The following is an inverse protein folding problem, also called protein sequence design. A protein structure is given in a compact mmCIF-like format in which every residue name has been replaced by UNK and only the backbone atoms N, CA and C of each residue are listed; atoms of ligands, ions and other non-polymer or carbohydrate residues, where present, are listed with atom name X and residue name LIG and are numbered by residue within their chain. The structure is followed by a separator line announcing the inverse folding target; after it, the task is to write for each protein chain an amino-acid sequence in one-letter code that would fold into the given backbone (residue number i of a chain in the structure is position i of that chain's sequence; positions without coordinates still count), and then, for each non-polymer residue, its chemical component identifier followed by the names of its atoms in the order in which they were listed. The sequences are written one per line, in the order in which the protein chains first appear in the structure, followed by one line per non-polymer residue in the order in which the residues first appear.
data_IF_740298792015
#
_entry.id   IF_740298792015
#
_cell.length_a   1.000
_cell.length_b   1.000
_cell.length_c   1.000
_cell.angle_alpha   90.00
_cell.angle_beta   90.00
_cell.angle_gamma   90.00
#
_symmetry.space_group_name_H-M   'P 1'
#
loop_
_entity.id
_entity.type
_entity.pdbx_description
1 polymer ?
#
# COMPACT_ATOMS: atom_id res chain seq x y z
N UNK A 1 -16.19 0.37 -11.27
CA UNK A 1 -15.12 1.62 -10.46
C UNK A 1 -14.86 1.20 -9.07
N UNK A 2 -14.32 0.41 -8.88
CA UNK A 2 -13.81 -0.16 -7.27
C UNK A 2 -12.95 -0.19 -6.85
N UNK A 3 -11.94 -0.80 -7.64
CA UNK A 3 -10.58 -1.09 -7.83
C UNK A 3 -9.64 0.13 -8.20
N UNK A 4 -10.36 1.18 -7.60
CA UNK A 4 -8.97 2.56 -7.85
C UNK A 4 -8.43 2.92 -6.06
N UNK A 5 -8.79 2.12 -5.41
CA UNK A 5 -9.16 2.63 -4.03
C UNK A 5 -7.91 1.73 -3.02
N UNK A 6 -8.22 0.55 -3.54
CA UNK A 6 -6.76 -0.39 -2.95
C UNK A 6 -5.39 -0.56 -2.91
N UNK A 7 -5.12 0.44 -4.20
CA UNK A 7 -3.69 0.51 -5.53
C UNK A 7 -2.91 1.19 -4.34
N UNK A 8 -3.69 2.50 -3.64
CA UNK A 8 -2.94 3.63 -2.87
C UNK A 8 -2.59 3.15 -1.22
N UNK A 9 -3.19 2.67 -0.86
CA UNK A 9 -3.08 1.80 0.70
C UNK A 9 -1.65 1.12 0.95
N UNK A 10 -1.40 0.19 -0.48
CA UNK A 10 -0.23 -0.44 -0.35
C UNK A 10 1.04 0.21 -1.05
N UNK A 11 1.06 1.55 -1.24
CA UNK A 11 2.22 2.31 -1.39
C UNK A 11 3.33 2.74 -0.01
N UNK A 12 2.56 2.93 0.93
CA UNK A 12 2.63 4.03 2.40
C UNK A 12 3.35 2.76 3.15
N UNK A 13 2.76 1.31 3.22
CA UNK A 13 3.23 -0.11 4.20
C UNK A 13 4.84 -0.48 3.83
N UNK A 14 5.21 0.02 2.59
CA UNK A 14 6.62 -0.59 2.22
C UNK A 14 7.94 0.05 2.67
N UNK A 15 8.02 1.20 3.66
CA UNK A 15 9.06 2.12 3.85
C UNK A 15 9.01 2.01 5.17
N UNK A 16 7.75 1.71 6.32
CA UNK A 16 7.88 1.87 7.71
C UNK A 16 8.72 1.12 9.01
N UNK A 17 9.14 0.09 7.95
CA UNK A 17 9.89 -0.81 9.29
C UNK A 17 11.47 -0.35 9.71
N UNK A 18 11.66 0.36 9.87
CA UNK A 18 12.70 1.24 10.75
C UNK A 18 12.80 2.73 11.60
N UNK A 19 11.48 3.11 12.28
CA UNK A 19 11.72 4.17 13.03
C UNK A 19 11.02 4.30 14.25
N UNK A 20 10.83 3.30 15.04
CA UNK A 20 10.02 3.44 15.93
C UNK A 20 10.08 3.43 17.10
N UNK A 21 10.75 4.63 17.58
CA UNK A 21 11.08 4.95 19.05
C UNK A 21 10.85 6.24 19.63
N UNK A 22 9.98 6.32 20.57
CA UNK A 22 10.06 7.70 20.83
C UNK A 22 8.93 8.64 20.00
N UNK A 23 7.20 9.21 20.90
CA UNK A 23 6.70 9.29 21.88
C UNK A 23 5.42 8.58 22.62
N UNK A 24 5.55 8.11 24.20
CA UNK A 24 4.37 7.69 24.69
C UNK A 24 3.24 7.77 24.53
N UNK A 25 2.93 9.13 24.45
CA UNK A 25 1.77 9.65 24.21
C UNK A 25 1.21 9.81 22.80
N UNK A 26 1.81 9.86 21.57
CA UNK A 26 1.11 9.92 20.25
C UNK A 26 1.22 8.27 20.09
N UNK A 27 1.85 7.38 20.40
CA UNK A 27 1.86 5.63 20.68
C UNK A 27 0.09 4.94 20.96
N UNK A 28 -0.02 6.07 22.26
CA UNK A 28 -0.95 5.54 23.05
C UNK A 28 -2.32 6.11 21.85
N UNK A 29 -2.67 7.50 20.93
CA UNK A 29 -3.65 7.38 20.33
C UNK A 29 -3.66 6.70 19.48
N UNK A 30 -2.61 6.49 18.63
CA UNK A 30 -2.56 5.53 17.31
C UNK A 30 -3.14 4.31 18.05
N UNK A 31 -2.51 3.34 19.03
CA UNK A 31 -3.14 2.41 19.73
C UNK A 31 -5.38 2.39 19.82
N UNK A 32 -5.04 3.75 20.68
CA UNK A 32 -6.64 3.54 20.69
C UNK A 32 -7.64 3.25 19.22
N UNK A 33 -7.27 4.41 18.21
CA UNK A 33 -7.47 4.70 17.09
C UNK A 33 -7.29 3.22 15.96
N UNK A 34 -6.41 2.61 16.12
CA UNK A 34 -6.41 1.25 15.59
C UNK A 34 -7.21 -0.17 16.65
N UNK A 35 -7.37 -0.15 18.20
CA UNK A 35 -8.12 -0.71 19.02
C UNK A 35 -9.83 -0.90 18.26
N UNK A 36 -9.88 0.80 18.26
CA UNK A 36 -11.43 1.08 17.80
C UNK A 36 -11.24 0.45 16.34
N UNK A 37 -11.10 0.50 15.49
CA UNK A 37 -10.70 -0.09 14.21
C UNK A 37 -11.31 -1.66 14.24
N UNK A 38 -10.67 -2.33 15.50
CA UNK A 38 -10.84 -3.90 15.71
C UNK A 38 -11.58 -3.90 16.21
N UNK A 39 -12.26 -3.14 17.03
CA UNK A 39 -13.48 -3.57 18.00
C UNK A 39 -14.34 -3.50 16.76
N UNK A 40 -14.53 -2.16 15.78
CA UNK A 40 -15.80 -1.97 14.87
C UNK A 40 -16.20 -3.22 14.03
N UNK A 41 -14.61 -3.44 13.45
CA UNK A 41 -14.70 -4.43 12.82
C UNK A 41 -15.29 -5.58 13.11
N UNK A 42 -14.33 -6.31 14.10
CA UNK A 42 -15.27 -7.68 14.98
C UNK A 42 -16.62 -7.06 15.23
N UNK A 43 -17.18 -6.56 15.58
CA UNK A 43 -18.71 -6.52 15.39
C UNK A 43 -19.56 -6.66 14.32
N UNK A 44 -18.99 -5.54 12.93
CA UNK A 44 -19.07 -6.25 12.05
C UNK A 44 -19.34 -7.21 11.43
N UNK A 45 -18.14 -7.88 11.74
CA UNK A 45 -17.90 -9.77 11.66
C UNK A 45 -18.83 -10.17 11.88
N UNK A 46 -19.52 -9.82 13.26
CA UNK A 46 -20.11 -10.88 14.14
C UNK A 46 -21.41 -10.53 14.04
N UNK A 47 -22.00 -9.31 13.42
CA UNK A 47 -23.45 -9.08 13.08
C UNK A 47 -23.99 -9.59 11.70
N UNK A 48 -22.78 -9.81 10.77
CA UNK A 48 -22.34 -10.70 9.45
C UNK A 48 -22.70 -12.16 9.87
N UNK A 49 -22.08 -12.46 10.56
CA UNK A 49 -22.09 -13.72 10.55
C UNK A 49 -23.49 -14.32 11.29
N UNK A 50 -23.96 -13.45 12.34
CA UNK A 50 -25.48 -14.03 12.38
C UNK A 50 -26.53 -14.05 11.21
N UNK A 51 -26.07 -13.07 10.07
CA UNK A 51 -27.18 -13.03 9.18
C UNK A 51 -26.73 -14.01 8.12
N UNK A 52 -25.53 -14.21 8.05
CA UNK A 52 -25.08 -15.41 7.29
C UNK A 52 -25.50 -17.06 7.07
N UNK A 53 -25.46 -17.28 8.58
CA UNK A 53 -26.47 -18.63 9.34
C UNK A 53 -27.84 -18.55 8.55
N UNK A 54 -28.45 -17.20 8.58
CA UNK A 54 -29.74 -16.69 8.58
C UNK A 54 -30.10 -16.81 6.67
N UNK A 55 -28.91 -17.32 5.80
CA UNK A 55 -29.14 -17.31 4.68
C UNK A 55 -29.00 -15.44 4.04
N UNK A 56 -29.04 -14.78 4.38
CA UNK A 56 -28.85 -13.50 4.15
C UNK A 56 -27.92 -12.74 3.83
N UNK A 57 -26.53 -13.02 3.85
CA UNK A 57 -25.33 -12.65 3.40
C UNK A 57 -24.26 -13.46 2.24
N UNK A 58 -23.66 -12.92 1.63
CA UNK A 58 -23.05 -13.78 0.93
C UNK A 58 -21.51 -14.17 1.17
N UNK A 59 -21.60 -15.11 0.85
CA UNK A 59 -19.63 -15.61 1.61
C UNK A 59 -18.86 -14.64 0.64
N UNK A 60 -18.97 -13.57 -0.17
CA UNK A 60 -17.58 -13.08 -0.22
C UNK A 60 -17.60 -11.76 0.76
N UNK A 61 -19.34 -11.63 0.93
CA UNK A 61 -19.48 -10.05 2.31
C UNK A 61 -18.60 -10.48 3.69
N UNK A 62 -18.50 -11.98 3.85
CA UNK A 62 -18.29 -12.39 5.09
C UNK A 62 -16.27 -12.26 5.14
N UNK A 63 -15.63 -12.76 3.98
CA UNK A 63 -14.52 -12.72 3.34
C UNK A 63 -13.61 -11.56 3.41
N UNK A 64 -14.84 -9.93 2.93
CA UNK A 64 -14.32 -8.76 2.63
C UNK A 64 -13.81 -8.43 4.29
N UNK A 65 -15.12 -8.66 5.23
CA UNK A 65 -15.03 -8.11 6.65
C UNK A 65 -14.14 -8.87 7.33
N UNK A 66 -13.60 -10.19 7.03
CA UNK A 66 -12.25 -11.14 7.28
C UNK A 66 -11.04 -10.46 6.98
N UNK A 67 -10.82 -10.30 6.15
CA UNK A 67 -9.87 -9.26 5.75
C UNK A 67 -9.60 -7.85 6.12
N UNK A 68 -10.58 -7.36 5.75
CA UNK A 68 -10.66 -5.49 6.76
C UNK A 68 -10.61 -6.08 8.24
N UNK A 69 -10.83 -7.03 9.26
CA UNK A 69 -10.11 -7.19 10.56
C UNK A 69 -8.82 -7.64 10.32
N UNK A 70 -7.96 -8.47 9.74
CA UNK A 70 -7.08 -8.71 9.65
C UNK A 70 -6.33 -7.65 9.52
N UNK A 71 -6.57 -6.79 8.61
CA UNK A 71 -6.00 -5.49 8.53
C UNK A 71 -5.99 -4.63 9.49
N UNK A 72 -6.71 -4.42 10.03
CA UNK A 72 -7.13 -3.45 11.23
C UNK A 72 -6.04 -3.98 12.18
N UNK A 73 -6.09 -5.56 12.73
CA UNK A 73 -5.44 -6.42 13.48
C UNK A 73 -3.83 -5.80 13.18
N UNK A 74 -3.41 -6.14 12.14
CA UNK A 74 -2.15 -5.86 11.69
C UNK A 74 -1.83 -4.39 12.08
N UNK A 75 -2.32 -3.08 11.77
CA UNK A 75 -2.21 -1.68 12.13
C UNK A 75 -1.91 -1.68 13.52
N UNK A 76 -3.59 -2.62 14.55
CA UNK A 76 -2.62 -2.44 15.82
C UNK A 76 -1.93 -3.07 16.77
N UNK A 77 -1.51 -4.02 16.01
CA UNK A 77 0.07 -4.61 16.29
C UNK A 77 1.30 -4.54 15.92
N UNK A 78 1.16 -3.28 14.69
CA UNK A 78 2.13 -2.45 14.30
C UNK A 78 2.05 -1.17 15.16
N UNK A 79 1.15 -0.82 15.56
CA UNK A 79 1.15 0.28 16.84
C UNK A 79 1.53 -0.24 18.17
N UNK A 80 1.22 -1.65 18.57
CA UNK A 80 1.51 -2.00 19.72
C UNK A 80 3.45 -2.60 19.59
N UNK A 81 4.17 -2.27 18.77
CA UNK A 81 5.50 -3.39 18.50
C UNK A 81 5.18 -4.66 18.13
N UNK A 82 3.72 -5.49 17.79
CA UNK A 82 3.70 -6.51 18.21
C UNK A 82 4.48 -7.46 16.72
N UNK A 83 5.27 -7.45 16.72
CA UNK A 83 5.92 -7.70 14.83
C UNK A 83 5.44 -9.39 14.96
N UNK A 84 4.90 -10.34 15.96
CA UNK A 84 4.41 -12.08 16.27
C UNK A 84 3.36 -11.99 15.59
N UNK A 85 2.15 -11.09 15.75
CA UNK A 85 0.64 -10.85 15.29
C UNK A 85 0.90 -10.40 14.25
N UNK A 86 1.31 -9.27 13.77
CA UNK A 86 1.71 -9.08 12.56
C UNK A 86 1.87 -10.34 11.52
N UNK A 87 3.22 -10.53 11.82
CA UNK A 87 3.38 -11.76 11.12
C UNK A 87 2.27 -12.83 10.91
N UNK A 88 1.64 -13.11 11.62
CA UNK A 88 0.01 -14.40 12.44
C UNK A 88 -0.78 -13.67 11.66
N UNK A 89 -1.22 -12.52 11.39
CA UNK A 89 -2.30 -11.89 10.42
C UNK A 89 -1.70 -12.07 9.06
N UNK A 90 -0.70 -11.45 8.77
CA UNK A 90 -0.14 -12.02 7.20
C UNK A 90 -0.24 -12.94 6.61
N UNK A 91 0.21 -14.06 7.56
CA UNK A 91 0.48 -15.52 7.09
C UNK A 91 -1.36 -16.00 7.00
N UNK A 92 -2.40 -15.44 7.58
CA UNK A 92 -3.77 -15.92 7.64
C UNK A 92 -3.93 -15.57 6.31
N UNK A 93 -3.71 -14.06 6.15
CA UNK A 93 -3.92 -13.31 4.71
C UNK A 93 -3.10 -14.19 3.62
N UNK A 94 -2.29 -14.48 3.67
CA UNK A 94 -1.58 -14.98 2.28
C UNK A 94 -2.21 -16.13 2.30
N UNK A 95 -2.59 -17.36 3.26
CA UNK A 95 -3.47 -18.66 3.05
C UNK A 95 -4.78 -18.49 2.82
N UNK A 96 -5.28 -17.25 2.46
CA UNK A 96 -6.71 -16.98 1.90
C UNK A 96 -6.54 -16.59 0.80
N UNK A 97 -5.67 -15.78 0.26
CA UNK A 97 -4.93 -15.33 -1.18
C UNK A 97 -4.43 -16.49 -2.34
N UNK A 98 -3.52 -17.56 -1.22
CA UNK A 98 -3.45 -18.98 -1.96
C UNK A 98 -4.76 -19.95 -2.84
N UNK A 99 -5.89 -19.55 -1.45
CA UNK A 99 -7.08 -20.46 -1.83
C UNK A 99 -7.35 -19.95 -2.80
N UNK A 100 -8.07 -18.50 -2.74
CA UNK A 100 -8.38 -17.77 -3.95
C UNK A 100 -8.00 -17.69 -5.20
N UNK A 101 -6.52 -17.52 -5.20
CA UNK A 101 -5.91 -17.46 -6.84
C UNK A 101 -6.18 -18.61 -7.29
N UNK A 102 -6.08 -20.18 -6.52
CA UNK A 102 -5.93 -21.44 -7.13
C UNK A 102 -7.55 -21.67 -7.76
N UNK A 103 -8.64 -20.93 -7.07
CA UNK A 103 -10.04 -20.61 -7.80
C UNK A 103 -10.12 -19.97 -8.98
N UNK A 104 -9.40 -18.88 -9.03
CA UNK A 104 -9.21 -17.84 -9.93
C UNK A 104 -8.57 -18.13 -11.11
N UNK A 105 -7.41 -18.85 -11.19
CA UNK A 105 -7.21 -19.41 -11.87
C UNK A 105 -7.51 -20.75 -12.56
N UNK A 106 -8.72 -21.53 -11.51
CA UNK A 106 -9.56 -22.51 -12.27
C UNK A 106 -10.67 -21.95 -13.49
N UNK A 107 -11.10 -20.78 -12.55
CA UNK A 107 -11.89 -19.93 -13.35
C UNK A 107 -11.43 -19.40 -14.83
N UNK A 108 -10.43 -18.89 -14.76
CA UNK A 108 -9.58 -18.45 -15.90
C UNK A 108 -9.28 -19.48 -16.75
N UNK A 109 -9.00 -20.76 -16.54
CA UNK A 109 -9.07 -21.99 -17.35
C UNK A 109 -10.26 -22.32 -18.43
N UNK A 110 -11.44 -22.15 -17.47
CA UNK A 110 -13.13 -21.87 -17.81
C UNK A 110 -13.31 -21.03 -18.32
N UNK A 111 -12.53 -19.85 -18.32
CA UNK A 111 -13.17 -18.55 -18.96
C UNK A 111 -13.61 -17.75 -18.46
N UNK A 112 -14.25 -18.10 -17.26
CA UNK A 112 -15.54 -17.33 -16.47
C UNK A 112 -14.87 -15.89 -16.03
N UNK A 113 -13.27 -15.70 -15.63
CA UNK A 113 -12.83 -14.72 -15.74
C UNK A 113 -11.35 -14.50 -16.64
N UNK A 114 -11.05 -13.45 -17.12
CA UNK A 114 -10.31 -12.68 -17.76
C UNK A 114 -9.13 -12.49 -17.22
N UNK A 115 -8.05 -12.67 -18.43
CA UNK A 115 -6.79 -12.88 -17.74
C UNK A 115 -5.95 -11.86 -16.81
N UNK A 116 -6.86 -10.12 -17.45
CA UNK A 116 -6.50 -9.25 -16.76
C UNK A 116 -7.09 -9.35 -15.01
N UNK A 117 -8.06 -10.07 -15.12
CA UNK A 117 -8.50 -10.49 -13.67
C UNK A 117 -7.80 -11.10 -12.98
N UNK A 118 -7.07 -12.11 -13.54
CA UNK A 118 -6.28 -12.70 -12.84
C UNK A 118 -5.32 -12.39 -12.16
N UNK A 119 -4.77 -11.32 -13.01
CA UNK A 119 -3.29 -10.79 -12.59
C UNK A 119 -3.05 -9.51 -11.80
N UNK A 120 -4.65 -9.00 -11.70
CA UNK A 120 -5.31 -8.23 -10.43
C UNK A 120 -4.92 -9.59 -9.33
N UNK A 121 -5.18 -10.16 -9.30
CA UNK A 121 -5.72 -11.43 -8.09
C UNK A 121 -3.77 -11.78 -7.94
N UNK A 122 -3.21 -12.12 -8.64
CA UNK A 122 -2.01 -12.65 -8.54
C UNK A 122 -1.16 -11.48 -8.06
N UNK A 123 -1.56 -10.50 -8.35
CA UNK A 123 -0.76 -9.28 -7.97
C UNK A 123 -1.13 -8.76 -6.46
N UNK A 124 -1.72 -8.84 -6.16
CA UNK A 124 -2.51 -9.01 -4.61
C UNK A 124 -1.70 -9.94 -3.82
N UNK A 125 -2.19 -11.10 -4.42
CA UNK A 125 -1.25 -12.25 -3.53
C UNK A 125 0.05 -11.97 -3.19
N UNK A 126 0.96 -11.38 -4.71
CA UNK A 126 2.26 -11.37 -4.29
C UNK A 126 2.77 -10.24 -3.57
N UNK A 127 2.00 -9.19 -3.17
CA UNK A 127 1.83 -8.23 -2.45
C UNK A 127 2.04 -8.34 -1.32
N UNK A 128 1.19 -9.02 -0.50
CA UNK A 128 0.79 -9.90 0.69
C UNK A 128 1.79 -10.70 1.04
N UNK A 129 2.58 -11.24 0.29
CA UNK A 129 3.89 -12.36 -0.13
C UNK A 129 4.83 -11.56 0.51
N UNK A 130 5.19 -10.55 0.00
CA UNK A 130 6.17 -9.37 -0.31
C UNK A 130 6.12 -8.82 1.45
N UNK A 131 4.96 -8.14 1.78
CA UNK A 131 4.55 -7.65 3.29
C UNK A 131 4.89 -8.83 4.32
N UNK A 132 4.59 -10.33 3.84
CA UNK A 132 5.10 -11.32 5.45
C UNK A 132 6.25 -11.49 5.14
N UNK A 133 7.17 -11.30 4.37
CA UNK A 133 8.75 -11.44 3.79
C UNK A 133 9.33 -10.65 4.75
N UNK A 134 8.80 -9.43 4.65
CA UNK A 134 9.24 -8.09 5.02
C UNK A 134 9.01 -8.21 6.70
N UNK A 135 8.06 -8.61 7.05
CA UNK A 135 7.54 -8.60 8.34
C UNK A 135 8.42 -9.61 9.12
N UNK A 136 8.05 -10.94 8.44
CA UNK A 136 9.21 -11.76 9.08
C UNK A 136 10.84 -11.70 8.71
N UNK A 137 11.29 -10.89 8.11
CA UNK A 137 12.95 -10.70 8.02
C UNK A 137 13.38 -11.35 7.32
N UNK A 138 12.68 -12.71 6.90
CA UNK A 138 12.94 -13.46 5.46
C UNK A 138 13.60 -12.32 4.29
N UNK A 139 14.97 -12.52 4.57
CA UNK A 139 15.53 -11.59 2.78
C UNK A 139 15.26 -12.61 1.61
N UNK A 140 15.62 -13.72 1.93
CA UNK A 140 15.61 -14.27 0.75
C UNK A 140 14.25 -14.68 0.12
N UNK A 141 13.12 -14.92 1.08
CA UNK A 141 11.59 -14.94 0.48
C UNK A 141 11.24 -13.50 -0.17
N UNK A 142 11.97 -12.18 0.27
CA UNK A 142 11.37 -10.67 -0.28
C UNK A 142 12.03 -10.87 -1.52
N UNK A 143 13.07 -11.03 -1.91
CA UNK A 143 13.93 -11.24 -3.34
C UNK A 143 13.16 -12.21 -3.95
N UNK A 144 12.84 -13.65 -3.56
CA UNK A 144 11.97 -14.06 -4.57
C UNK A 144 10.55 -13.71 -4.54
N UNK A 145 9.91 -13.01 -3.96
CA UNK A 145 8.79 -12.67 -3.73
C UNK A 145 8.35 -11.25 -4.99
N UNK A 146 9.70 -10.78 -4.88
CA UNK A 146 9.83 -9.27 -5.64
C UNK A 146 10.25 -9.70 -6.97
N UNK A 147 10.88 -10.39 -6.78
CA UNK A 147 11.67 -11.26 -8.10
C UNK A 147 10.19 -11.71 -9.32
N UNK A 148 9.55 -12.48 -8.60
CA UNK A 148 8.62 -12.74 -9.13
C UNK A 148 7.36 -11.99 -9.75
N UNK A 149 7.23 -10.69 -8.65
CA UNK A 149 6.64 -9.52 -8.91
C UNK A 149 7.16 -8.91 -10.59
N UNK A 150 8.29 -8.44 -10.08
CA UNK A 150 8.59 -7.99 -11.40
C UNK A 150 8.63 -8.41 -12.63
N UNK A 151 8.81 -10.17 -12.38
CA UNK A 151 8.53 -10.85 -13.89
C UNK A 151 7.33 -10.36 -14.57
N UNK A 152 6.19 -10.96 -13.74
CA UNK A 152 4.67 -10.45 -14.24
C UNK A 152 4.71 -8.95 -14.41
N UNK A 153 5.03 -7.90 -13.78
CA UNK A 153 4.71 -6.77 -14.22
C UNK A 153 5.90 -6.09 -15.61
N UNK A 154 6.51 -7.03 -15.79
CA UNK A 154 7.69 -6.57 -16.61
C UNK A 154 6.29 -7.38 -18.31
N UNK A 155 6.28 -8.71 -17.78
CA UNK A 155 5.66 -8.74 -19.15
C UNK A 155 3.93 -8.00 -19.44
N UNK A 156 3.76 -7.52 -18.53
CA UNK A 156 2.06 -6.74 -18.75
C UNK A 156 3.03 -5.58 -19.41
N UNK A 157 4.12 -4.50 -19.02
CA UNK A 157 4.10 -3.39 -18.80
C UNK A 157 4.60 -3.53 -20.82
N UNK A 158 5.40 -4.46 -21.32
CA UNK A 158 5.79 -4.69 -22.50
C UNK A 158 5.02 -5.20 -23.44
N UNK A 159 3.41 -5.33 -22.95
CA UNK A 159 2.39 -6.14 -23.97
C UNK A 159 1.65 -4.63 -23.67
N UNK A 160 1.96 -3.85 -22.95
CA UNK A 160 0.62 -2.38 -23.17
C UNK A 160 1.72 -1.25 -23.85
N UNK A 161 3.01 -1.34 -23.44
CA UNK A 161 3.53 -0.17 -24.89
C UNK A 161 3.32 -0.99 -26.28
N UNK A 162 3.29 -2.20 -26.58
CA UNK A 162 3.07 -3.08 -27.69
C UNK A 162 1.62 -1.85 -28.26
N UNK A 163 0.86 -2.73 -27.19
CA UNK A 163 -1.08 -1.98 -27.33
C UNK A 163 -0.90 -0.38 -27.59
N UNK A 164 -0.03 0.11 -27.05
CA UNK A 164 -0.21 1.66 -27.38
C UNK A 164 0.65 2.43 -28.50
N UNK A 165 1.85 1.45 -29.22
CA UNK A 165 2.29 1.62 -29.85
C UNK A 165 1.03 1.54 -31.31
N UNK A 166 0.04 0.70 -31.47
CA UNK A 166 -0.69 -0.01 -31.89
C UNK A 166 -1.99 0.85 -31.63
N UNK A 167 -2.04 2.19 -30.97
CA UNK A 167 -3.01 2.37 -31.09
C UNK A 167 -4.21 2.52 -30.01
N UNK A 168 -3.73 1.07 -28.96
CA UNK A 168 -5.06 0.08 -28.89
C UNK A 168 -5.67 0.22 -27.40
N UNK A 169 -4.76 1.22 -27.00
CA UNK A 169 -5.03 1.86 -25.41
C UNK A 169 -4.17 2.82 -25.06
N UNK A 170 -4.68 3.88 -24.42
CA UNK A 170 -4.57 5.16 -24.01
C UNK A 170 -3.07 5.59 -23.28
N UNK A 171 -2.71 6.86 -23.86
CA UNK A 171 -1.39 6.75 -22.86
C UNK A 171 -1.44 6.71 -21.27
N UNK A 172 -2.63 6.91 -20.23
CA UNK A 172 -3.01 7.00 -18.79
C UNK A 172 -2.77 5.53 -18.72
N UNK A 173 -3.18 4.33 -19.36
CA UNK A 173 -3.18 3.01 -19.59
C UNK A 173 -1.81 2.33 -19.58
N UNK A 174 -0.81 3.13 -20.57
CA UNK A 174 0.79 2.65 -20.51
C UNK A 174 1.49 3.89 -19.26
N UNK A 175 0.95 4.75 -19.18
CA UNK A 175 1.44 5.93 -17.81
C UNK A 175 1.56 4.58 -16.54
N UNK A 176 0.84 3.95 -16.14
CA UNK A 176 0.38 3.02 -15.37
C UNK A 176 0.74 2.24 -14.99
N UNK A 177 0.95 1.22 -16.54
CA UNK A 177 1.77 -0.05 -16.73
C UNK A 177 3.60 0.38 -16.17
N UNK A 178 4.08 1.49 -16.36
CA UNK A 178 5.43 2.26 -16.59
C UNK A 178 5.48 2.38 -14.96
N UNK A 179 4.82 2.57 -13.99
CA UNK A 179 4.66 3.06 -12.81
C UNK A 179 5.23 1.97 -11.94
N UNK A 180 4.21 0.83 -12.34
CA UNK A 180 3.98 -0.74 -11.23
C UNK A 180 5.63 -0.88 -11.56
N UNK A 181 5.96 -0.86 -13.32
CA UNK A 181 7.27 -1.89 -13.24
C UNK A 181 8.39 -0.50 -12.72
N UNK A 182 7.95 0.57 -12.68
CA UNK A 182 9.05 1.31 -12.05
C UNK A 182 9.64 0.92 -10.33
N UNK A 183 7.99 1.15 -10.01
CA UNK A 183 7.70 0.71 -8.46
C UNK A 183 8.16 -0.70 -7.93
N UNK A 184 8.27 -2.25 -9.18
CA UNK A 184 8.56 -3.23 -9.04
C UNK A 184 10.34 -3.16 -8.69
N UNK A 185 10.85 -2.95 -9.39
CA UNK A 185 12.00 -2.66 -9.94
C UNK A 185 12.90 -1.40 -9.04
N UNK A 186 11.89 -0.64 -8.44
CA UNK A 186 12.71 0.64 -7.08
C UNK A 186 12.28 -0.83 -5.66
N UNK A 187 10.99 -1.16 -5.64
CA UNK A 187 11.74 -2.33 -4.54
C UNK A 187 12.33 -3.76 -4.37
N UNK A 188 12.92 -3.95 -5.47
CA UNK A 188 13.95 -5.17 -5.82
C UNK A 188 15.27 -4.24 -5.50
N UNK A 189 15.73 -3.12 -5.67
CA UNK A 189 16.57 -2.73 -5.80
C UNK A 189 16.90 -2.09 -4.06
N UNK A 190 15.59 -1.80 -3.28
CA UNK A 190 15.70 -1.74 -2.09
C UNK A 190 16.27 -3.05 -1.78
N UNK A 191 15.72 -4.09 -1.80
CA UNK A 191 16.07 -5.01 -0.63
C UNK A 191 17.11 -5.78 -1.28
N UNK A 192 17.90 -5.77 -2.55
CA UNK A 192 19.42 -5.90 -3.05
C UNK A 192 19.97 -5.14 -2.53
N UNK A 193 20.00 -3.86 -1.79
CA UNK A 193 21.06 -3.01 -1.50
C UNK A 193 21.45 -2.49 -2.63
N UNK A 194 21.07 -2.21 -3.73
CA UNK A 194 21.57 -1.64 -4.85
C UNK A 194 20.84 -0.17 -5.19
N UNK A 195 22.06 0.63 -4.53
CA UNK A 195 21.83 2.06 -4.66
C UNK A 195 21.57 2.68 -6.02
N UNK A 196 22.30 2.74 -6.82
CA UNK A 196 22.12 3.06 -8.20
C UNK A 196 20.56 3.31 -8.69
N UNK A 197 20.01 1.34 -8.69
CA UNK A 197 19.32 1.31 -9.07
C UNK A 197 17.68 2.09 -8.42
N UNK A 198 18.06 2.05 -6.72
CA UNK A 198 17.32 2.62 -6.36
C UNK A 198 17.02 4.14 -6.77
N UNK A 199 18.66 4.92 -6.71
CA UNK A 199 18.05 6.47 -7.21
C UNK A 199 17.53 6.50 -8.88
N UNK A 200 18.07 5.60 -9.24
CA UNK A 200 17.38 5.57 -10.60
C UNK A 200 15.57 5.20 -10.52
N UNK A 201 15.30 4.30 -10.62
CA UNK A 201 13.45 3.83 -10.15
C UNK A 201 12.85 4.74 -9.26
N UNK A 202 13.16 5.43 -8.06
CA UNK A 202 12.84 6.10 -7.48
C UNK A 202 12.95 7.98 -8.46
N UNK A 203 13.71 7.94 -9.25
CA UNK A 203 13.79 8.95 -10.29
C UNK A 203 12.64 8.92 -11.21
N UNK A 204 12.72 7.77 -11.62
CA UNK A 204 10.87 7.56 -12.85
C UNK A 204 9.51 7.64 -12.10
N UNK A 205 9.67 6.98 -10.70
CA UNK A 205 8.57 7.43 -10.20
C UNK A 205 7.97 8.40 -9.77
N UNK A 206 8.49 9.52 -9.60
CA UNK A 206 8.69 11.06 -9.30
C UNK A 206 8.43 11.68 -10.49
N UNK A 207 8.83 11.49 -11.70
CA UNK A 207 8.39 11.95 -12.91
C UNK A 207 7.28 11.48 -13.81
N UNK A 208 6.50 10.06 -13.39
CA UNK A 208 5.46 9.62 -13.51
C UNK A 208 4.18 10.27 -12.80
N UNK A 209 5.14 10.52 -11.59
CA UNK A 209 3.44 10.77 -10.28
C UNK A 209 3.47 12.35 -10.87
N UNK A 210 4.25 13.34 -11.00
CA UNK A 210 4.52 14.48 -11.43
C UNK A 210 3.41 14.83 -12.55
N UNK A 211 4.03 14.09 -13.48
CA UNK A 211 2.72 13.88 -14.70
C UNK A 211 1.43 13.70 -14.66
N UNK A 212 1.06 12.95 -13.41
CA UNK A 212 0.18 12.27 -13.44
C UNK A 212 -0.76 13.28 -12.84
N UNK A 213 0.08 14.34 -11.76
CA UNK A 213 -0.73 15.36 -10.88
C UNK A 213 -0.96 16.32 -11.70
N UNK A 214 -0.14 16.93 -12.83
CA UNK A 214 -0.54 17.65 -13.92
C UNK A 214 -1.57 17.32 -14.24
N UNK A 215 -1.66 15.98 -14.85
CA UNK A 215 -2.91 15.53 -15.56
C UNK A 215 -3.95 15.78 -15.06
N UNK A 216 -4.23 15.78 -13.49
CA UNK A 216 -5.60 15.26 -12.45
C UNK A 216 -6.01 16.75 -12.44
N UNK A 217 -5.02 17.65 -12.68
CA UNK A 217 -5.63 19.28 -12.05
C UNK A 217 -7.14 19.27 -12.58
N UNK A 218 -8.08 19.82 -12.10
CA UNK A 218 -9.26 19.95 -13.23
C UNK A 218 -10.17 18.43 -13.54
N UNK A 219 -9.56 17.81 -13.09
CA UNK A 219 -10.62 16.03 -13.33
C UNK A 219 -10.48 15.55 -11.93
N UNK A 220 -9.71 15.20 -11.25
CA UNK A 220 -9.81 14.42 -10.01
C UNK A 220 -10.78 15.14 -8.67
N UNK A 221 -11.23 14.84 -7.77
CA UNK A 221 -11.78 15.57 -6.69
C UNK A 221 -10.57 16.32 -5.99
N UNK A 222 -10.69 17.57 -5.14
CA UNK A 222 -9.69 17.66 -3.83
C UNK A 222 -8.81 16.67 -3.35
N UNK A 223 -9.71 15.73 -2.86
CA UNK A 223 -8.99 14.71 -2.31
C UNK A 223 -8.46 14.14 -2.69
N UNK A 224 -8.79 13.27 -4.07
CA UNK A 224 -7.99 12.42 -4.96
C UNK A 224 -6.47 13.27 -5.38
N UNK A 225 -6.58 14.74 -5.47
CA UNK A 225 -5.37 15.22 -5.60
C UNK A 225 -4.12 15.55 -4.27
N UNK A 226 -4.97 15.84 -3.60
CA UNK A 226 -4.33 15.64 -1.98
C UNK A 226 -2.79 14.45 -1.50
N UNK A 227 -4.03 13.42 -1.83
CA UNK A 227 -3.13 12.21 -1.88
C UNK A 227 -2.19 12.04 -2.81
N UNK A 228 -2.30 12.31 -4.29
CA UNK A 228 -1.35 12.51 -5.73
C UNK A 228 -0.49 12.96 -4.53
N UNK A 229 -0.56 14.14 -4.57
CA UNK A 229 0.36 15.36 -3.97
C UNK A 229 1.38 14.90 -2.84
N UNK A 230 0.60 13.98 -2.08
CA UNK A 230 1.32 14.04 -0.85
C UNK A 230 2.47 12.22 -1.28
N UNK A 231 1.87 11.58 -1.74
CA UNK A 231 2.77 10.31 -3.00
C UNK A 231 3.81 11.34 -3.35
N UNK A 232 3.76 12.31 -4.39
CA UNK A 232 4.69 12.81 -4.85
C UNK A 232 5.90 13.37 -4.12
N UNK A 233 5.62 14.18 -3.27
CA UNK A 233 6.27 14.59 -1.84
C UNK A 233 6.83 13.31 -1.37
N UNK A 234 6.35 12.28 -0.91
CA UNK A 234 7.46 11.16 -0.18
C UNK A 234 8.05 10.57 -0.91
N UNK A 235 7.76 10.27 -2.48
CA UNK A 235 8.64 9.67 -3.43
C UNK A 235 10.21 10.76 -3.30
N UNK A 236 9.58 12.13 -3.40
CA UNK A 236 10.88 13.59 -3.60
C UNK A 236 11.68 13.19 -2.70
N UNK A 237 11.09 13.10 -0.92
CA UNK A 237 12.01 12.62 0.02
C UNK A 237 12.67 11.83 0.02
N UNK A 238 12.29 10.76 -0.38
CA UNK A 238 12.80 9.16 -0.56
C UNK A 238 13.94 9.70 -1.52
N UNK A 239 14.00 10.15 -2.79
CA UNK A 239 14.85 10.65 -3.83
C UNK A 239 15.91 11.76 -3.00
N UNK A 240 15.68 12.39 -2.48
CA UNK A 240 16.06 13.18 -1.73
C UNK A 240 17.41 12.82 -0.73
N UNK A 241 16.91 11.94 0.04
CA UNK A 241 17.75 10.92 0.99
C UNK A 241 18.52 10.41 0.28
N UNK A 242 18.18 9.11 -0.27
CA UNK A 242 19.19 8.49 -1.89
C UNK A 242 20.32 8.84 -2.26
N UNK A 243 20.08 10.46 -2.67
CA UNK A 243 20.99 11.15 -3.10
C UNK A 243 21.90 12.46 -2.12
N UNK A 244 21.88 11.96 -0.58
CA UNK A 244 22.26 12.81 0.51
C UNK A 244 22.16 14.34 0.47
N UNK A 245 21.22 14.78 -0.02
CA UNK A 245 20.16 15.83 0.12
C UNK A 245 19.35 16.05 1.19
N UNK A 246 20.25 16.08 2.60
CA UNK A 246 19.31 16.21 3.76
C UNK A 246 18.08 17.21 4.23
N UNK A 247 19.10 18.26 3.98
CA UNK A 247 18.13 19.69 3.66
C UNK A 247 16.94 19.56 2.97
N UNK A 248 17.07 19.10 1.74
CA UNK A 248 15.78 18.89 0.63
C UNK A 248 14.53 17.69 1.31
N UNK A 249 15.43 16.51 1.98
CA UNK A 249 14.73 15.96 2.61
C UNK A 249 13.76 15.90 3.95
N UNK A 250 14.62 17.04 4.60
CA UNK A 250 14.05 17.41 5.77
C UNK A 250 12.57 18.62 5.59
N UNK A 251 12.74 19.27 4.13
CA UNK A 251 11.95 20.32 3.68
C UNK A 251 10.34 19.61 3.54
N UNK A 252 11.38 18.39 2.73
CA UNK A 252 9.60 17.57 2.01
C UNK A 252 9.14 16.45 2.79
N UNK A 253 9.74 16.09 4.33
CA UNK A 253 8.87 15.64 5.24
C UNK A 253 8.54 16.69 6.50
N UNK A 254 8.74 17.73 6.13
CA UNK A 254 8.17 18.75 6.90
C UNK A 254 6.45 19.61 6.63
N UNK A 255 6.71 19.27 4.74
CA UNK A 255 5.67 19.02 3.60
C UNK A 255 4.72 18.22 4.44
N UNK A 256 5.11 16.95 3.96
CA UNK A 256 4.06 15.87 4.41
C UNK A 256 3.63 15.73 5.50
N UNK A 257 4.45 16.47 6.47
CA UNK A 257 3.38 16.47 7.96
C UNK A 257 2.62 17.21 7.96
N UNK A 258 2.89 18.06 7.13
CA UNK A 258 2.03 19.40 6.95
C UNK A 258 0.29 18.52 6.25
N UNK A 259 0.48 17.94 4.99
CA UNK A 259 -0.56 17.33 4.42
C UNK A 259 -1.56 16.28 5.04
N UNK A 260 -0.60 15.46 5.64
CA UNK A 260 -1.08 14.09 7.23
C UNK A 260 -1.78 14.96 7.54
N UNK A 261 -1.81 15.79 8.43
CA UNK A 261 -2.28 16.85 9.35
C UNK A 261 -3.60 17.48 8.99
N UNK A 262 -3.69 17.73 7.78
CA UNK A 262 -4.85 18.48 7.00
C UNK A 262 -5.40 17.05 6.57
N UNK A 263 -5.11 15.94 6.32
CA UNK A 263 -5.74 14.94 5.72
C UNK A 263 -6.55 14.41 7.30
N UNK A 264 -6.19 14.31 8.27
CA UNK A 264 -6.56 13.71 9.49
C UNK A 264 -8.01 14.19 9.78
N UNK A 265 -8.28 15.92 9.11
CA UNK A 265 -9.04 16.62 10.02
C UNK A 265 -10.41 16.67 9.19
N UNK A 266 -9.84 15.80 7.83
CA UNK A 266 -11.16 15.65 6.61
C UNK A 266 -11.54 14.38 6.85
N UNK A 267 -11.18 13.21 7.58
CA UNK A 267 -11.61 12.09 7.55
C UNK A 267 -13.05 12.15 8.73
N UNK A 268 -13.97 11.28 7.76
CA UNK A 268 -15.68 10.94 7.84
C UNK A 268 -15.61 10.07 9.15
N UNK A 269 -16.67 10.08 9.51
CA UNK A 269 -17.54 8.83 10.54
C UNK A 269 -17.80 7.69 10.08
N UNK A 270 -17.64 6.58 10.39
CA UNK A 270 -17.90 5.36 10.11
C UNK A 270 -16.95 4.12 10.17
N UNK A 271 -17.29 2.82 10.23
CA UNK A 271 -16.77 1.80 10.48
C UNK A 271 -15.00 1.47 9.11
N UNK A 272 -15.47 1.91 7.89
CA UNK A 272 -14.15 2.11 7.28
C UNK A 272 -13.88 3.29 7.55
N UNK A 273 -14.52 4.37 7.74
CA UNK A 273 -13.90 5.45 7.94
C UNK A 273 -13.09 5.78 9.43
N UNK A 274 -13.47 4.80 10.41
CA UNK A 274 -12.30 4.50 11.66
C UNK A 274 -11.04 3.82 10.97
N UNK A 275 -11.15 2.90 10.15
CA UNK A 275 -10.25 2.17 9.56
C UNK A 275 -9.07 3.31 8.32
N UNK A 276 -9.70 3.91 7.62
CA UNK A 276 -9.10 5.24 7.00
C UNK A 276 -8.86 6.16 8.13
N UNK A 277 -9.14 7.02 8.96
CA UNK A 277 -8.69 7.31 10.28
C UNK A 277 -7.83 6.98 10.90
N UNK A 278 -7.62 5.58 11.62
CA UNK A 278 -6.38 4.95 11.82
C UNK A 278 -5.22 5.30 10.89
N UNK A 279 -5.51 4.77 9.63
CA UNK A 279 -3.99 4.68 8.51
C UNK A 279 -3.52 6.02 8.77
N UNK A 280 -4.54 7.52 8.16
CA UNK A 280 -4.34 8.64 8.06
C UNK A 280 -3.38 8.98 9.62
N UNK A 281 -3.64 8.31 10.64
CA UNK A 281 -2.78 8.43 11.70
C UNK A 281 -1.57 8.22 11.84
N UNK A 282 -1.52 6.72 10.86
CA UNK A 282 -0.28 5.84 11.21
C UNK A 282 0.52 6.69 10.58
N UNK A 283 0.17 7.25 9.26
CA UNK A 283 1.06 7.98 8.31
C UNK A 283 1.38 9.28 8.69
N UNK A 284 0.73 10.31 9.34
CA UNK A 284 0.98 11.55 10.02
C UNK A 284 2.22 11.24 11.39
N UNK A 285 2.04 9.55 12.29
CA UNK A 285 3.30 9.55 13.10
C UNK A 285 4.33 9.12 12.36
N UNK A 286 4.31 8.18 10.93
CA UNK A 286 5.59 8.05 10.37
C UNK A 286 5.98 9.25 9.95
N UNK A 287 5.21 10.05 9.03
CA UNK A 287 6.29 11.42 8.79
C UNK A 287 6.73 12.16 9.99
N UNK A 288 5.95 12.41 10.97
CA UNK A 288 6.91 12.94 12.40
C UNK A 288 7.99 12.32 12.94
N UNK A 289 8.28 10.64 12.95
CA UNK A 289 9.32 10.25 13.10
C UNK A 289 10.40 10.30 12.27
N UNK A 290 10.22 9.94 10.48
CA UNK A 290 10.76 10.43 10.16
C UNK A 290 11.64 11.35 10.15
N UNK A 291 10.88 12.72 10.32
CA UNK A 291 11.06 13.83 10.67
C UNK A 291 11.76 14.05 11.95
N UNK A 292 11.88 13.77 12.95
CA UNK A 292 12.13 13.93 14.63
C UNK A 292 13.71 13.32 13.97
N UNK A 293 13.73 11.65 13.18
CA UNK A 293 15.02 11.34 12.84
C UNK A 293 16.35 12.07 12.69
N UNK A 294 15.75 12.61 11.33
CA UNK A 294 16.82 13.23 10.46
C UNK A 294 16.95 14.56 10.95
N UNK A 295 16.37 15.24 12.22
CA UNK A 295 16.87 16.46 12.63
C UNK A 295 17.67 15.52 13.83
N UNK A 296 17.87 14.71 14.42
CA UNK A 296 19.01 14.47 15.19
C UNK A 296 20.04 13.41 14.77
N UNK A 297 20.41 13.44 13.13
CA UNK A 297 21.73 13.21 12.74
C UNK A 297 22.21 14.21 12.30
N UNK A 298 22.20 15.70 12.63
CA UNK A 298 23.06 16.76 12.29
C UNK A 298 24.04 16.72 13.27
#
# INVERSE_FOLDING_TARGET
MRAVGLFFVCVVLLLTSTAYSQTGRQNDALVRYARTAVTRTEKALSDLLRFYDAGGVSPDKVREVREALAESKILLAEAEGNQREVVAQLRFLVEQDNAALQQSRNAAAQGAISAAQLAIIEQEAVYRRVRLANASGDKQAQIRALGQLTATVKISAEANARLFAQKQIDRATLRRSQKELAQAYYELAVVNDDKESVIKYLGILVALNQEELQASYGRLSPIAIADLKRVTIDLEAELAFANGKMSEYQKKLQTLVQLDQQAVQRSRSGALGAYETAQRQFDLADSQARLATAKKGE
#
